data_IF_245417772915
#
_entry.id   IF_245417772915
#
_cell.length_a   1.000
_cell.length_b   1.000
_cell.length_c   1.000
_cell.angle_alpha   90.00
_cell.angle_beta   90.00
_cell.angle_gamma   90.00
#
_symmetry.space_group_name_H-M   'P 1'
#
loop_
_entity.id
_entity.type
_entity.pdbx_description
1 polymer ?
#
# COMPACT_ATOMS: atom_id res chain seq x y z
N UNK A 1 26.50 0.73 -6.72
CA UNK A 1 25.26 -0.38 -6.99
C UNK A 1 24.27 -0.57 -6.54
N UNK A 2 23.26 0.91 -7.14
CA UNK A 2 21.87 0.45 -7.05
C UNK A 2 20.67 0.97 -7.59
N UNK A 3 21.05 1.03 -8.82
CA UNK A 3 19.64 1.41 -9.59
C UNK A 3 19.15 0.20 -10.30
N UNK A 4 19.74 -1.40 -10.40
CA UNK A 4 18.72 -2.12 -10.74
C UNK A 4 17.65 -2.56 -9.35
N UNK A 5 17.99 -2.43 -8.28
CA UNK A 5 17.32 -2.46 -7.30
C UNK A 5 16.16 -1.73 -7.42
N UNK A 6 16.35 -0.44 -7.43
CA UNK A 6 15.47 0.54 -7.70
C UNK A 6 14.55 0.08 -8.87
N UNK A 7 14.92 0.14 -9.98
CA UNK A 7 14.03 -0.49 -11.33
C UNK A 7 12.96 -1.60 -11.05
N UNK A 8 13.66 -2.18 -10.35
CA UNK A 8 13.03 -3.47 -9.52
C UNK A 8 11.78 -2.87 -9.01
N UNK A 9 12.18 -2.42 -8.12
CA UNK A 9 11.15 -1.55 -6.88
C UNK A 9 10.25 -0.70 -7.77
N UNK A 10 10.58 0.07 -8.73
CA UNK A 10 9.44 0.90 -9.77
C UNK A 10 8.40 -0.60 -10.45
N UNK A 11 9.08 -1.52 -10.95
CA UNK A 11 8.48 -1.86 -11.74
C UNK A 11 7.17 -2.77 -10.70
N UNK A 12 7.12 -3.14 -9.25
CA UNK A 12 6.72 -4.15 -8.59
C UNK A 12 5.59 -2.43 -8.33
N UNK A 13 5.75 -1.41 -8.28
CA UNK A 13 4.93 -0.38 -7.96
C UNK A 13 3.88 -0.20 -9.16
N UNK A 14 4.54 0.00 -10.42
CA UNK A 14 3.59 0.36 -11.64
C UNK A 14 2.65 -1.28 -12.09
N UNK A 15 3.10 -2.10 -11.04
CA UNK A 15 2.61 -3.61 -11.38
C UNK A 15 1.32 -3.22 -10.26
N UNK A 16 1.47 -2.71 -9.36
CA UNK A 16 0.65 -2.07 -8.28
C UNK A 16 -0.49 -1.75 -8.69
N UNK A 17 -0.12 -0.70 -9.74
CA UNK A 17 -0.66 0.32 -10.55
C UNK A 17 -2.07 0.06 -11.47
N UNK A 18 -1.46 -1.41 -12.22
CA UNK A 18 -2.00 -1.79 -12.91
C UNK A 18 -3.38 -2.70 -12.41
N UNK A 19 -2.60 -3.52 -11.41
CA UNK A 19 -3.72 -4.59 -11.33
C UNK A 19 -4.48 -4.85 -9.71
N UNK A 20 -4.22 -3.88 -8.98
CA UNK A 20 -4.64 -3.88 -7.27
C UNK A 20 -5.95 -3.88 -7.70
N UNK A 21 -6.54 -2.51 -8.51
CA UNK A 21 -7.79 -2.25 -8.98
C UNK A 21 -8.70 -3.04 -8.75
N UNK A 22 -8.50 -3.83 -9.97
CA UNK A 22 -9.58 -5.20 -10.13
C UNK A 22 -9.21 -6.56 -8.95
N UNK A 23 -8.27 -6.89 -8.14
CA UNK A 23 -7.79 -7.71 -7.49
C UNK A 23 -8.93 -7.06 -5.82
N UNK A 24 -8.43 -6.08 -5.61
CA UNK A 24 -9.12 -5.35 -4.44
C UNK A 24 -10.61 -5.67 -4.78
N UNK A 25 -11.21 -5.24 -5.78
CA UNK A 25 -13.07 -5.15 -6.34
C UNK A 25 -12.97 -6.73 -6.16
N UNK A 26 -12.57 -7.51 -6.98
CA UNK A 26 -13.36 -8.81 -6.69
C UNK A 26 -12.58 -9.55 -5.67
N UNK A 27 -11.61 -9.48 -4.59
CA UNK A 27 -10.90 -10.16 -3.68
C UNK A 27 -11.84 -9.20 -2.11
N UNK A 28 -11.94 -8.37 -2.12
CA UNK A 28 -12.21 -7.45 -0.89
C UNK A 28 -13.40 -6.48 -1.30
N UNK A 29 -14.17 -6.35 -2.10
CA UNK A 29 -15.41 -5.22 -2.53
C UNK A 29 -14.97 -4.53 -2.39
N UNK A 30 -13.59 -3.67 -2.54
CA UNK A 30 -12.78 -2.09 -2.33
C UNK A 30 -12.69 -2.01 -3.57
N UNK A 31 -13.92 -1.11 -4.16
CA UNK A 31 -13.50 -0.45 -5.19
C UNK A 31 -12.65 1.05 -5.25
N UNK A 32 -11.46 1.15 -6.12
CA UNK A 32 -10.78 1.62 -5.88
C UNK A 32 -11.44 3.46 -7.12
N UNK A 33 -11.69 4.36 -6.66
CA UNK A 33 -12.53 5.15 -7.61
C UNK A 33 -11.63 5.81 -8.53
N UNK A 34 -10.38 6.34 -8.14
CA UNK A 34 -9.61 6.98 -8.90
C UNK A 34 -8.16 6.05 -9.54
N UNK A 35 -7.35 6.67 -10.21
CA UNK A 35 -5.97 5.99 -10.56
C UNK A 35 -5.30 6.26 -9.12
N UNK A 36 -4.48 5.34 -9.14
CA UNK A 36 -3.61 4.88 -8.17
C UNK A 36 -2.11 5.93 -8.14
N UNK A 37 -1.69 6.97 -7.23
CA UNK A 37 -0.68 7.68 -7.97
C UNK A 37 0.32 7.61 -6.58
N UNK A 38 1.93 8.33 -6.98
CA UNK A 38 2.65 8.55 -6.15
C UNK A 38 2.71 10.17 -5.98
N UNK A 39 2.78 10.27 -4.38
CA UNK A 39 2.90 11.78 -4.25
C UNK A 39 3.73 11.80 -3.21
N UNK A 40 4.27 13.32 -2.72
CA UNK A 40 4.87 13.69 -1.34
C UNK A 40 3.76 14.40 -0.38
N UNK A 41 3.76 14.47 0.61
CA UNK A 41 3.44 14.68 1.94
C UNK A 41 4.24 14.80 2.74
N UNK A 42 4.61 16.37 3.05
CA UNK A 42 5.12 17.00 3.90
C UNK A 42 7.16 16.43 4.20
N UNK A 43 7.36 16.06 3.02
CA UNK A 43 8.72 15.13 2.60
C UNK A 43 8.98 14.36 2.79
N UNK A 44 7.93 13.43 2.95
CA UNK A 44 7.62 12.19 3.11
C UNK A 44 7.02 11.10 1.51
N UNK A 45 7.43 10.67 0.68
CA UNK A 45 6.93 9.84 -0.74
C UNK A 45 5.89 8.68 0.04
N UNK A 46 4.80 9.02 -0.85
CA UNK A 46 3.77 7.99 -0.50
C UNK A 46 3.74 7.61 -2.07
N UNK A 47 3.96 6.03 -1.89
CA UNK A 47 4.14 5.41 -3.30
C UNK A 47 2.28 4.91 -3.97
N UNK A 48 1.55 4.48 -2.92
CA UNK A 48 -0.27 3.77 -3.33
C UNK A 48 -1.14 5.24 -2.57
N UNK A 49 -1.76 5.75 -3.49
CA UNK A 49 -2.64 6.93 -2.67
C UNK A 49 -4.03 6.95 -3.76
N UNK A 50 -5.21 6.82 -3.49
CA UNK A 50 -6.22 6.78 -4.10
C UNK A 50 -7.46 7.39 -3.27
N UNK A 51 -8.37 7.58 -3.99
CA UNK A 51 -9.72 7.42 -3.08
C UNK A 51 -9.93 6.15 -3.38
N UNK A 52 -10.71 5.24 -2.62
CA UNK A 52 -11.79 3.96 -2.75
C UNK A 52 -12.96 4.05 -2.34
N UNK A 53 -13.79 3.42 -2.50
CA UNK A 53 -14.97 3.01 -1.54
C UNK A 53 -15.02 1.15 -1.24
N UNK A 54 -15.19 1.57 0.19
CA UNK A 54 -15.77 -0.31 0.72
C UNK A 54 -16.98 0.10 1.82
N UNK A 55 -17.71 -1.05 1.25
CA UNK A 55 -18.90 -1.40 2.30
C UNK A 55 -19.72 0.03 2.04
N UNK A 56 -19.88 0.89 0.64
CA UNK A 56 -20.49 1.87 0.26
C UNK A 56 -20.01 3.20 0.96
N UNK A 57 -19.29 3.03 1.87
CA UNK A 57 -18.43 4.52 2.41
C UNK A 57 -16.67 4.80 1.38
N UNK A 58 -16.76 6.29 1.04
CA UNK A 58 -15.41 6.36 0.91
C UNK A 58 -14.45 6.54 2.02
N UNK A 59 -13.33 5.87 1.44
CA UNK A 59 -12.26 6.01 2.28
C UNK A 59 -10.88 6.39 1.23
N UNK A 60 -10.13 6.69 1.66
CA UNK A 60 -8.47 6.84 1.24
C UNK A 60 -7.69 5.29 1.56
N UNK A 61 -7.34 5.00 0.21
CA UNK A 61 -6.23 4.05 0.18
C UNK A 61 -4.89 4.58 0.18
N UNK A 62 -4.15 3.91 1.05
CA UNK A 62 -2.87 4.52 1.22
C UNK A 62 -1.93 3.54 1.52
N UNK A 63 -0.64 3.65 0.78
CA UNK A 63 0.23 2.24 1.31
C UNK A 63 1.79 2.38 0.66
N UNK A 64 2.72 1.45 0.44
CA UNK A 64 3.56 1.34 0.09
C UNK A 64 3.78 -0.10 -0.69
N UNK A 65 4.65 0.00 -1.68
CA UNK A 65 5.16 -0.93 -2.63
C UNK A 65 6.54 -1.76 -1.97
N UNK A 66 6.49 -2.33 -1.50
CA UNK A 66 8.48 -2.88 -1.05
C UNK A 66 8.47 -4.04 -1.56
N UNK A 67 9.88 -4.77 -1.84
CA UNK A 67 10.08 -5.64 -2.41
C UNK A 67 10.29 -6.88 -1.40
N UNK A 68 10.45 -6.57 -0.35
CA UNK A 68 10.37 -7.20 0.86
C UNK A 68 9.85 -7.09 1.98
N UNK A 69 8.99 -7.40 3.26
CA UNK A 69 8.73 -7.00 3.82
C UNK A 69 9.31 -8.24 4.93
N UNK A 70 10.20 -7.69 5.31
CA UNK A 70 11.03 -8.69 6.10
C UNK A 70 11.69 -7.66 7.64
N UNK A 71 11.44 -6.61 7.50
CA UNK A 71 11.90 -5.80 8.50
C UNK A 71 11.13 -4.89 9.15
N UNK A 72 10.93 -4.90 10.96
CA UNK A 72 9.75 -4.32 11.43
C UNK A 72 10.19 -2.42 11.54
N UNK A 73 10.96 -2.07 11.13
CA UNK A 73 11.60 -0.71 10.62
C UNK A 73 10.78 -0.41 9.39
N UNK A 74 10.45 -1.20 8.27
CA UNK A 74 10.14 -0.81 7.44
C UNK A 74 8.03 -0.62 7.98
N UNK A 75 7.55 -1.81 8.50
CA UNK A 75 6.15 -1.63 8.97
C UNK A 75 5.92 -0.51 9.25
N UNK A 76 7.17 -0.04 10.71
CA UNK A 76 6.72 1.50 11.28
C UNK A 76 6.62 2.38 10.26
N UNK A 77 8.02 2.11 9.53
CA UNK A 77 7.79 3.29 8.18
C UNK A 77 6.69 3.48 7.32
N UNK A 78 6.04 2.49 7.05
CA UNK A 78 4.69 2.64 6.41
C UNK A 78 3.61 2.75 7.22
N UNK A 79 3.51 2.87 8.30
CA UNK A 79 2.29 3.29 9.44
C UNK A 79 2.72 4.70 9.63
N UNK A 80 3.73 5.11 9.87
CA UNK A 80 3.94 6.54 9.83
C UNK A 80 3.20 7.25 8.57
N UNK A 81 3.72 6.86 7.70
CA UNK A 81 3.17 7.53 6.44
C UNK A 81 1.78 7.26 6.54
N UNK A 82 1.14 6.25 6.40
CA UNK A 82 0.11 6.37 6.54
C UNK A 82 -1.37 7.61 7.72
N UNK A 83 -0.77 7.30 8.73
CA UNK A 83 -1.08 7.85 9.72
C UNK A 83 -0.95 9.67 9.49
N UNK A 84 0.24 9.77 8.87
CA UNK A 84 0.31 11.78 8.21
C UNK A 84 -0.35 12.12 7.22
N UNK A 85 -1.08 11.08 6.43
CA UNK A 85 -2.27 11.01 5.52
C UNK A 85 -3.54 11.00 6.25
N UNK A 86 -3.70 9.91 7.04
CA UNK A 86 -5.20 10.62 7.79
C UNK A 86 -5.01 11.38 8.40
N UNK A 87 -3.61 11.91 8.86
CA UNK A 87 -4.04 13.41 10.09
C UNK A 87 -4.06 14.54 8.36
N UNK A 88 -3.49 14.56 8.02
CA UNK A 88 -3.67 15.61 6.53
C UNK A 88 -5.22 15.59 6.26
N UNK A 89 -5.90 14.57 5.77
CA UNK A 89 -6.88 14.74 4.96
C UNK A 89 -8.35 14.43 5.93
N UNK A 90 -7.85 14.18 7.13
CA UNK A 90 -8.98 13.67 8.24
C UNK A 90 -9.96 13.05 7.92
N UNK A 91 -9.71 11.79 7.26
CA UNK A 91 -10.71 10.98 6.35
C UNK A 91 -9.88 9.80 6.79
N UNK A 92 -11.06 8.54 6.78
CA UNK A 92 -11.02 7.01 7.11
C UNK A 92 -9.67 6.52 5.87
N UNK A 93 -8.81 6.15 6.35
CA UNK A 93 -7.65 5.31 6.39
C UNK A 93 -7.46 3.72 5.78
N UNK A 94 -7.66 3.19 4.28
CA UNK A 94 -7.54 1.98 3.97
C UNK A 94 -5.95 1.71 3.72
N UNK A 95 -5.14 1.21 4.77
CA UNK A 95 -3.66 0.91 4.77
C UNK A 95 -3.34 -0.30 4.31
N UNK A 96 -2.49 -0.22 3.12
CA UNK A 96 -2.09 -1.45 2.20
C UNK A 96 -0.81 -1.31 2.65
N UNK A 97 0.00 -2.29 2.15
CA UNK A 97 0.98 -2.90 1.88
C UNK A 97 1.11 -3.88 0.67
N UNK A 98 1.52 -3.55 -0.66
CA UNK A 98 1.89 -4.42 -1.87
C UNK A 98 3.81 -5.00 -1.69
N UNK A 99 3.69 -6.23 -1.53
CA UNK A 99 4.84 -6.83 -1.29
C UNK A 99 5.42 -8.42 -2.17
N UNK A 100 6.63 -8.57 -2.70
CA UNK A 100 6.47 -9.97 -3.36
C UNK A 100 6.68 -10.73 -2.34
N UNK A 101 6.97 -10.57 -1.24
CA UNK A 101 7.58 -11.43 -0.02
C UNK A 101 7.65 -10.78 1.16
N UNK A 102 6.57 -11.33 2.16
CA UNK A 102 6.48 -10.90 3.80
C UNK A 102 7.18 -12.25 4.45
N UNK A 103 7.67 -11.79 5.97
CA UNK A 103 7.99 -13.50 6.46
C UNK A 103 6.52 -13.51 6.80
N UNK A 104 5.99 -15.28 7.69
CA UNK A 104 4.54 -14.69 8.59
C UNK A 104 4.87 -14.13 9.31
N UNK A 105 5.61 -13.93 10.41
CA UNK A 105 5.75 -13.25 11.55
C UNK A 105 5.35 -11.47 10.98
N UNK A 106 6.40 -11.17 9.77
CA UNK A 106 5.99 -9.83 9.68
C UNK A 106 4.36 -9.48 8.88
N UNK A 107 3.78 -10.34 8.11
CA UNK A 107 2.52 -10.42 7.60
C UNK A 107 1.31 -10.27 8.73
N UNK A 108 1.59 -11.28 9.73
CA UNK A 108 0.64 -11.08 11.08
C UNK A 108 0.42 -10.19 11.64
N UNK A 109 1.94 -9.49 12.40
CA UNK A 109 1.91 -8.20 12.48
C UNK A 109 1.42 -7.01 11.79
N UNK A 110 2.08 -7.02 10.42
CA UNK A 110 1.03 -6.04 9.60
C UNK A 110 -0.57 -6.18 9.41
N UNK A 111 -0.78 -7.35 9.38
CA UNK A 111 -2.57 -7.16 9.64
C UNK A 111 -3.45 -7.09 10.57
N UNK A 112 -2.43 -7.74 11.95
CA UNK A 112 -3.06 -7.20 13.50
C UNK A 112 -2.69 -5.51 13.19
N UNK A 113 -2.08 -4.86 12.77
CA UNK A 113 -1.91 -3.48 12.53
C UNK A 113 -3.06 -2.51 11.98
N UNK A 114 -3.71 -3.67 11.13
CA UNK A 114 -4.81 -3.14 10.36
C UNK A 114 -4.62 -3.05 8.64
N UNK A 115 -3.30 -3.36 8.53
CA UNK A 115 -2.46 -3.36 6.81
C UNK A 115 -3.36 -4.35 6.24
N UNK A 116 -3.82 -4.42 5.38
CA UNK A 116 -3.99 -5.01 3.84
C UNK A 116 -2.92 -5.14 3.32
N UNK A 117 -2.10 -6.74 3.48
CA UNK A 117 -1.12 -7.32 2.90
C UNK A 117 -1.36 -7.96 1.85
N UNK A 118 -0.61 -7.14 0.64
CA UNK A 118 -1.14 -8.00 -0.94
C UNK A 118 0.57 -8.54 -1.75
N UNK A 119 0.05 -9.82 -1.78
CA UNK A 119 2.04 -10.64 -2.34
C UNK A 119 1.70 -10.54 -3.69
N UNK A 120 2.33 -9.90 -4.52
CA UNK A 120 2.33 -9.81 -5.68
C UNK A 120 2.35 -10.78 -6.65
N UNK A 121 2.54 -12.22 -6.18
CA UNK A 121 1.78 -13.38 -6.80
C UNK A 121 0.43 -13.57 -6.99
N UNK A 122 -0.57 -12.65 -5.69
CA UNK A 122 -1.86 -13.05 -5.27
C UNK A 122 -2.85 -12.91 -6.74
N UNK A 123 -2.56 -11.89 -7.15
CA UNK A 123 -3.23 -10.97 -8.72
C UNK A 123 -2.94 -11.72 -9.69
#
# INVERSE_FOLDING_TARGET
MGGLSRSVAYALENEAYRNLPSFLKERYGIEVLDRLVRFELRGEEINLFAKAKRDGREVLLVGEAVLRLDDRSKLRKIKRKVDLVADEYKAEVLAIVVTHFATSKLREEAQKAGFLVVQSFEW
#
